data_IF_075858234477
#
_entry.id   IF_075858234477
#
_cell.length_a   1.000
_cell.length_b   1.000
_cell.length_c   1.000
_cell.angle_alpha   90.00
_cell.angle_beta   90.00
_cell.angle_gamma   90.00
#
_symmetry.space_group_name_H-M   'P 1'
#
loop_
_entity.id
_entity.type
_entity.pdbx_description
1 polymer ?
#
# COMPACT_ATOMS: atom_id res chain seq x y z
N UNK A 1 -7.63 -22.60 -13.08
CA UNK A 1 -7.04 -22.23 -11.74
C UNK A 1 -7.52 -20.67 -12.08
N UNK A 2 -8.25 -20.62 -11.00
CA UNK A 2 -8.50 -18.60 -10.97
C UNK A 2 -7.02 -17.99 -10.60
N UNK A 3 -6.87 -17.01 -11.06
CA UNK A 3 -5.93 -15.63 -11.17
C UNK A 3 -5.69 -16.07 -8.96
N UNK A 4 -6.02 -15.85 -8.70
CA UNK A 4 -5.99 -16.13 -7.06
C UNK A 4 -5.75 -17.40 -6.75
N UNK A 5 -5.73 -18.54 -6.87
CA UNK A 5 -5.28 -19.85 -6.96
C UNK A 5 -3.65 -19.99 -7.14
N UNK A 6 -3.14 -18.94 -7.83
CA UNK A 6 -2.03 -18.88 -8.71
C UNK A 6 -1.02 -17.94 -7.68
N UNK A 7 -1.41 -16.82 -6.74
CA UNK A 7 -0.93 -15.99 -5.93
C UNK A 7 -0.54 -16.61 -4.29
N UNK A 8 -1.47 -17.64 -4.08
CA UNK A 8 -1.72 -18.37 -2.25
C UNK A 8 -0.12 -18.62 -2.38
N UNK A 9 0.77 -19.38 -3.14
CA UNK A 9 2.04 -19.85 -2.39
C UNK A 9 3.10 -19.12 -2.65
N UNK A 10 2.92 -17.73 -2.93
CA UNK A 10 4.03 -17.08 -3.09
C UNK A 10 3.68 -16.10 -1.74
N UNK A 11 2.16 -15.60 -1.63
CA UNK A 11 1.51 -14.46 -0.76
C UNK A 11 1.99 -15.34 0.85
N UNK A 12 1.91 -16.98 0.77
CA UNK A 12 2.19 -17.34 1.75
C UNK A 12 3.36 -17.69 2.55
N UNK A 13 4.25 -17.55 1.19
CA UNK A 13 6.00 -17.53 1.52
C UNK A 13 6.62 -16.32 1.55
N UNK A 14 6.09 -15.17 1.79
CA UNK A 14 6.06 -13.95 2.28
C UNK A 14 5.69 -13.72 3.54
N UNK A 15 4.69 -13.87 3.59
CA UNK A 15 4.48 -14.24 5.08
C UNK A 15 5.04 -15.01 6.09
N UNK A 16 5.35 -15.56 5.55
CA UNK A 16 6.01 -16.41 6.48
C UNK A 16 7.56 -16.41 6.61
N UNK A 17 8.53 -15.32 6.06
CA UNK A 17 9.56 -14.69 6.29
C UNK A 17 9.49 -13.13 6.86
N UNK A 18 8.01 -12.19 6.17
CA UNK A 18 8.47 -10.95 6.36
C UNK A 18 6.82 -10.58 6.93
N UNK A 19 7.01 -10.07 8.07
CA UNK A 19 5.69 -8.90 8.69
C UNK A 19 5.06 -8.21 7.26
N UNK A 20 3.91 -8.41 6.81
CA UNK A 20 3.65 -6.95 6.09
C UNK A 20 2.21 -6.86 6.70
N UNK A 21 1.92 -5.63 6.79
CA UNK A 21 0.31 -5.12 6.59
C UNK A 21 -0.75 -5.30 5.71
N UNK A 22 -1.66 -5.45 5.77
CA UNK A 22 -2.91 -5.89 5.17
C UNK A 22 -3.04 -5.00 3.54
N UNK A 23 -2.35 -3.80 3.76
CA UNK A 23 -2.11 -3.04 2.53
C UNK A 23 -0.86 -3.29 1.89
N UNK A 24 0.21 -3.43 2.25
CA UNK A 24 1.42 -3.72 1.59
C UNK A 24 1.43 -4.90 1.06
N UNK A 25 0.71 -6.06 1.57
CA UNK A 25 0.88 -7.20 1.30
C UNK A 25 -0.23 -7.33 -0.26
N UNK A 26 -1.77 -6.74 0.13
CA UNK A 26 -2.36 -6.49 -1.03
C UNK A 26 -2.07 -5.98 -2.50
N UNK A 27 -1.39 -4.85 -2.04
CA UNK A 27 -0.67 -4.10 -3.39
C UNK A 27 0.22 -4.77 -4.16
N UNK A 28 1.04 -6.35 -3.51
CA UNK A 28 2.11 -7.27 -4.08
C UNK A 28 0.88 -7.37 -5.07
N UNK A 29 -0.57 -7.88 -4.84
CA UNK A 29 -1.04 -8.69 -6.03
C UNK A 29 -2.33 -8.24 -6.51
N UNK A 30 -2.84 -7.24 -5.90
CA UNK A 30 -4.06 -6.42 -6.39
C UNK A 30 -4.14 -6.18 -7.96
N UNK A 31 -2.99 -5.59 -8.42
CA UNK A 31 -3.05 -5.07 -10.30
C UNK A 31 -3.07 -6.54 -10.69
N UNK A 32 -2.23 -7.61 -10.14
CA UNK A 32 -2.33 -9.21 -10.68
C UNK A 32 -4.21 -9.39 -11.17
N UNK A 33 -5.09 -9.07 -9.87
CA UNK A 33 -6.20 -9.82 -9.53
C UNK A 33 -7.16 -8.44 -10.40
N UNK A 34 -6.87 -7.24 -10.86
CA UNK A 34 -7.74 -6.35 -10.99
C UNK A 34 -8.43 -5.73 -9.78
N UNK A 35 -8.04 -5.80 -8.73
CA UNK A 35 -9.05 -5.54 -7.08
C UNK A 35 -8.37 -3.86 -7.24
N UNK A 36 -9.68 -3.57 -6.28
CA UNK A 36 -9.33 -1.92 -6.46
C UNK A 36 -8.93 -1.85 -4.64
N UNK A 37 -9.41 -2.61 -3.92
CA UNK A 37 -8.67 -2.45 -2.53
C UNK A 37 -7.99 -3.55 -2.38
N UNK A 38 -6.77 -2.55 -1.49
CA UNK A 38 -5.63 -3.47 -1.40
C UNK A 38 -5.56 -4.09 0.05
N UNK A 39 -6.44 -3.30 1.18
CA UNK A 39 -6.50 -3.38 2.42
C UNK A 39 -7.12 -5.28 2.64
N UNK A 40 -8.28 -4.62 2.00
CA UNK A 40 -9.46 -6.16 1.72
C UNK A 40 -7.90 -7.57 1.10
N UNK A 41 -7.79 -7.33 0.24
CA UNK A 41 -7.10 -8.34 -0.39
C UNK A 41 -6.10 -8.49 0.87
N UNK A 42 -5.52 -8.16 1.52
CA UNK A 42 -4.34 -8.53 2.29
C UNK A 42 -5.00 -8.86 3.55
N UNK A 43 -5.99 -8.78 4.32
CA UNK A 43 -6.71 -9.41 4.99
C UNK A 43 -7.49 -10.92 4.74
N UNK A 44 -7.70 -11.10 3.18
CA UNK A 44 -8.62 -12.80 2.87
C UNK A 44 -7.13 -13.00 2.62
N UNK A 45 -5.78 -12.65 2.84
CA UNK A 45 -4.50 -13.41 2.19
C UNK A 45 -4.09 -13.66 3.90
N UNK A 46 -4.12 -13.04 4.81
CA UNK A 46 -3.45 -13.35 5.92
C UNK A 46 -4.28 -14.47 6.65
N UNK A 47 -5.69 -14.77 6.07
CA UNK A 47 -6.29 -15.75 6.56
C UNK A 47 -6.59 -16.28 8.83
N UNK A 48 -6.93 -14.35 8.82
CA UNK A 48 -6.47 -14.08 10.38
C UNK A 48 -5.15 -14.60 11.18
N UNK A 49 -4.53 -14.58 10.78
CA UNK A 49 -2.79 -14.65 11.55
C UNK A 49 -2.08 -13.07 12.09
N UNK A 50 -2.66 -13.46 13.35
CA UNK A 50 -2.30 -12.00 13.97
C UNK A 50 -0.72 -11.89 14.23
N UNK A 51 -0.01 -11.28 13.22
CA UNK A 51 0.86 -10.22 12.76
C UNK A 51 1.32 -9.74 13.65
N UNK A 52 2.37 -9.11 14.52
CA UNK A 52 2.99 -8.60 15.04
C UNK A 52 3.62 -6.87 14.96
N UNK A 53 3.13 -5.72 15.76
CA UNK A 53 3.68 -4.84 16.05
C UNK A 53 3.89 -3.94 14.75
N UNK A 54 4.73 -4.10 13.55
CA UNK A 54 5.25 -3.43 12.74
C UNK A 54 5.77 -4.12 11.18
N UNK A 55 4.74 -3.12 10.23
CA UNK A 55 5.00 -3.66 8.82
C UNK A 55 6.25 -3.65 8.40
N UNK A 56 7.51 -4.70 7.93
CA UNK A 56 8.49 -4.51 7.31
C UNK A 56 8.62 -3.71 6.63
N UNK A 57 8.03 -3.50 5.16
CA UNK A 57 7.96 -2.37 4.33
C UNK A 57 7.35 -1.19 4.47
N UNK A 58 6.63 -0.59 5.02
CA UNK A 58 5.97 0.60 5.29
C UNK A 58 6.45 1.06 6.82
N UNK A 59 6.39 -0.09 7.30
CA UNK A 59 6.53 0.73 9.11
C UNK A 59 5.16 1.13 9.65
N UNK A 60 3.90 1.02 8.78
CA UNK A 60 3.02 1.34 9.09
C UNK A 60 2.39 2.81 9.39
N UNK A 61 3.07 2.96 7.66
CA UNK A 61 3.17 4.65 6.93
C UNK A 61 1.51 5.16 6.99
N UNK A 62 0.68 3.97 6.81
CA UNK A 62 -0.31 3.85 6.40
C UNK A 62 -1.47 4.06 7.28
N UNK A 63 -1.19 4.13 8.75
CA UNK A 63 -1.66 4.50 9.92
C UNK A 63 -1.88 5.59 10.26
N UNK A 64 -1.04 6.47 9.86
CA UNK A 64 -0.69 7.93 9.71
C UNK A 64 -1.44 8.51 8.72
N UNK A 65 -1.71 7.78 7.39
CA UNK A 65 -2.22 8.78 6.57
C UNK A 65 -3.11 10.06 6.98
N UNK A 66 -4.28 9.77 7.61
CA UNK A 66 -5.68 10.11 8.57
C UNK A 66 -5.35 11.56 8.79
N UNK A 67 -3.60 11.81 9.49
CA UNK A 67 -3.01 12.79 10.05
C UNK A 67 -2.43 13.62 8.65
N UNK A 68 -1.94 12.83 7.64
CA UNK A 68 -1.50 13.98 6.46
C UNK A 68 -2.66 14.58 5.75
N UNK A 69 -3.52 13.61 5.76
CA UNK A 69 -4.78 14.26 5.05
C UNK A 69 -5.25 15.71 5.51
N UNK A 70 -5.31 15.63 7.15
CA UNK A 70 -5.49 16.83 8.09
C UNK A 70 -5.03 18.06 7.80
N UNK A 71 -3.55 17.67 7.58
CA UNK A 71 -2.46 18.95 7.24
C UNK A 71 -2.55 19.38 6.02
N UNK A 72 -3.01 18.73 4.94
CA UNK A 72 -3.69 18.65 3.57
C UNK A 72 -4.29 19.67 3.59
N UNK A 73 -5.53 19.36 4.21
CA UNK A 73 -6.63 19.77 4.66
C UNK A 73 -6.57 21.44 4.85
N UNK A 74 -5.54 21.59 6.32
CA UNK A 74 -5.73 22.27 6.45
C UNK A 74 -4.74 23.71 5.88
N UNK A 75 -3.66 22.95 4.87
CA UNK A 75 -2.68 24.09 3.90
C UNK A 75 -3.49 24.02 2.96
N UNK A 76 -4.60 23.63 2.48
CA UNK A 76 -5.84 24.35 1.48
C UNK A 76 -6.48 24.95 1.32
N UNK A 77 -6.71 25.28 2.68
CA UNK A 77 -8.58 25.99 2.76
C UNK A 77 -8.05 27.56 2.28
N UNK A 78 -6.68 27.94 2.04
CA UNK A 78 -6.68 29.03 2.10
C UNK A 78 -6.63 29.41 0.18
N UNK A 79 -6.91 28.66 -0.76
CA UNK A 79 -6.08 28.39 -1.76
C UNK A 79 -7.89 27.92 -2.66
N UNK A 80 -8.37 28.53 -3.55
CA UNK A 80 -8.97 28.01 -4.80
C UNK A 80 -8.70 27.69 -6.03
N UNK A 81 -8.90 26.18 -6.24
CA UNK A 81 -7.99 25.44 -7.17
C UNK A 81 -9.00 24.89 -7.79
N UNK A 82 -9.08 24.33 -8.70
CA UNK A 82 -9.50 22.96 -9.78
C UNK A 82 -9.19 21.90 -10.02
N UNK A 83 -7.67 22.02 -9.68
CA UNK A 83 -6.70 20.57 -9.99
C UNK A 83 -6.03 20.15 -9.25
N UNK A 84 -5.61 19.78 -8.38
CA UNK A 84 -4.23 19.24 -7.31
C UNK A 84 -3.48 18.57 -7.75
N UNK A 85 -2.91 17.96 -7.44
CA UNK A 85 -1.36 17.02 -7.67
C UNK A 85 -0.68 16.12 -6.51
N UNK A 86 -0.87 15.38 -5.76
CA UNK A 86 -0.58 15.03 -5.14
C UNK A 86 0.78 13.54 -5.03
N UNK A 87 2.41 14.62 -4.17
CA UNK A 87 3.24 13.82 -4.41
C UNK A 87 3.34 13.39 -3.08
N UNK A 88 4.60 12.44 -2.56
CA UNK A 88 4.50 12.28 -1.31
C UNK A 88 6.72 11.65 -1.66
N UNK A 89 7.24 12.56 -0.77
CA UNK A 89 8.88 11.75 -0.20
C UNK A 89 8.24 10.84 0.79
N UNK A 90 9.61 9.63 0.20
CA UNK A 90 9.43 8.62 1.65
C UNK A 90 10.84 8.38 1.74
N UNK A 91 11.42 7.64 2.76
CA UNK A 91 12.43 7.51 3.09
C UNK A 91 13.34 6.42 1.69
N UNK A 92 14.21 6.42 2.14
CA UNK A 92 14.97 5.19 0.79
C UNK A 92 15.00 4.24 1.81
N UNK A 93 14.85 3.88 2.76
CA UNK A 93 14.78 2.59 3.09
C UNK A 93 13.92 1.42 3.43
N UNK A 94 12.57 2.59 2.91
CA UNK A 94 11.66 1.63 2.58
C UNK A 94 10.45 1.59 1.44
N UNK A 95 11.57 2.40 0.38
CA UNK A 95 11.72 2.21 -0.76
C UNK A 95 12.61 0.71 -1.00
N UNK A 96 13.83 0.87 -0.62
CA UNK A 96 14.57 -0.47 -0.79
C UNK A 96 14.01 -1.52 -0.40
N UNK A 97 13.33 -2.14 0.89
CA UNK A 97 12.59 -3.19 1.49
C UNK A 97 11.81 -3.52 0.15
N UNK A 98 10.64 -2.56 0.06
CA UNK A 98 9.49 -2.83 -1.49
C UNK A 98 9.94 -3.19 -2.38
N UNK A 99 11.31 -2.77 -2.93
CA UNK A 99 12.43 -2.92 -4.31
C UNK A 99 12.83 -4.06 -4.01
N UNK A 100 13.43 -4.71 -2.44
CA UNK A 100 13.75 -6.11 -2.27
C UNK A 100 12.47 -7.05 -2.36
N UNK A 101 12.35 -6.96 -1.51
CA UNK A 101 10.56 -7.76 -1.77
C UNK A 101 10.26 -8.65 -3.18
N UNK A 102 9.86 -7.23 -4.11
CA UNK A 102 9.75 -6.86 -5.54
C UNK A 102 10.42 -7.90 -6.35
N UNK A 103 11.64 -7.53 -6.24
CA UNK A 103 12.78 -8.38 -6.87
C UNK A 103 13.22 -10.08 -6.76
N UNK A 104 12.98 -10.26 -4.97
CA UNK A 104 12.87 -11.54 -4.77
C UNK A 104 11.94 -12.08 -4.91
N UNK A 105 10.73 -12.00 -5.11
CA UNK A 105 9.90 -12.63 -5.64
C UNK A 105 9.26 -12.64 -7.19
N UNK A 106 10.39 -11.73 -8.18
CA UNK A 106 9.80 -11.41 -9.27
C UNK A 106 8.80 -11.09 -9.56
N UNK A 107 8.32 -10.51 -8.54
CA UNK A 107 6.84 -9.69 -8.71
C UNK A 107 6.74 -8.53 -9.48
N UNK A 108 6.36 -8.74 -11.03
CA UNK A 108 6.39 -7.83 -12.30
C UNK A 108 5.27 -7.28 -12.12
N UNK A 109 5.22 -5.54 -12.67
CA UNK A 109 3.40 -5.16 -13.02
C UNK A 109 3.25 -4.68 -11.57
N UNK A 110 3.81 -4.50 -10.54
CA UNK A 110 3.68 -3.73 -9.34
C UNK A 110 3.58 -2.14 -9.23
N UNK A 111 2.86 -1.43 -8.51
CA UNK A 111 2.78 -0.20 -8.19
C UNK A 111 3.73 -0.41 -6.61
N UNK A 112 4.43 0.68 -6.85
CA UNK A 112 5.49 0.98 -5.61
C UNK A 112 4.80 1.79 -4.47
N UNK A 113 5.58 1.29 -3.14
CA UNK A 113 5.03 1.92 -2.05
C UNK A 113 4.65 3.49 -1.78
N UNK A 114 5.52 4.23 -2.82
CA UNK A 114 5.03 5.60 -3.47
C UNK A 114 4.28 5.83 -4.07
N UNK A 115 3.46 4.98 -4.99
CA UNK A 115 2.14 5.17 -6.00
C UNK A 115 1.34 4.85 -4.91
N UNK A 116 0.74 3.92 -4.18
CA UNK A 116 0.25 3.03 -3.62
C UNK A 116 -0.69 4.42 -2.64
N UNK A 117 0.70 4.85 -1.71
CA UNK A 117 0.46 5.87 -0.69
C UNK A 117 -0.21 7.38 -1.27
N UNK A 118 0.50 7.62 -2.38
CA UNK A 118 -0.03 9.05 -3.13
C UNK A 118 -1.22 8.59 -3.75
N UNK A 119 -1.79 7.78 -4.16
CA UNK A 119 -3.12 7.13 -4.68
C UNK A 119 -3.85 7.39 -3.91
N UNK A 120 -3.89 6.94 -2.61
CA UNK A 120 -4.63 6.39 -1.39
C UNK A 120 -5.04 7.84 -0.61
N UNK A 121 -3.82 8.67 -1.24
CA UNK A 121 -4.05 10.31 -0.44
C UNK A 121 -4.85 10.92 -1.21
N UNK A 122 -4.79 11.21 -2.82
CA UNK A 122 -5.50 11.67 -3.72
C UNK A 122 -6.80 11.73 -3.98
N UNK A 123 -7.01 10.47 -3.10
CA UNK A 123 -8.49 9.87 -3.67
C UNK A 123 -9.16 10.23 -1.79
N UNK A 124 -8.37 10.13 -0.73
CA UNK A 124 -8.86 10.27 0.27
C UNK A 124 -9.08 12.15 0.31
N UNK A 125 -8.36 12.99 -0.24
CA UNK A 125 -8.25 14.34 -0.06
C UNK A 125 -9.14 14.56 -1.14
N UNK A 126 -9.58 14.24 -2.30
CA UNK A 126 -10.87 14.79 -3.70
C UNK A 126 -11.70 14.30 -3.08
N UNK A 127 -11.93 13.29 -2.03
CA UNK A 127 -13.40 13.38 -1.39
C UNK A 127 -14.35 14.54 -0.44
N UNK A 128 -13.19 15.09 -0.04
CA UNK A 128 -13.65 15.99 0.62
C UNK A 128 -13.48 17.46 0.61
N UNK A 129 -13.11 17.84 -1.08
CA UNK A 129 -13.47 18.86 -1.43
C UNK A 129 -14.87 18.50 -2.32
#
# INVERSE_FOLDING_TARGET
MTKYQKIIPTANQIIKKYNLCDNCLGRLFSKKLHLSSNKLLGKKLKKNLDLPQKCYICKNLFDHLNNYLKLMHDASSGYSYSSFSVGAMIKPSIIDRDDYIRSKYKLKGIDSIKTDITKELGKSFSKKI
#
